data_IF_833286136667
#
_entry.id   IF_833286136667
#
_cell.length_a   1.000
_cell.length_b   1.000
_cell.length_c   1.000
_cell.angle_alpha   90.00
_cell.angle_beta   90.00
_cell.angle_gamma   90.00
#
_symmetry.space_group_name_H-M   'P 1'
#
loop_
_entity.id
_entity.type
_entity.pdbx_description
1 polymer ?
#
# COMPACT_ATOMS: atom_id res chain seq x y z
N UNK A 1 13.18 44.65 25.85
CA UNK A 1 14.10 44.17 25.28
C UNK A 1 13.69 42.60 25.89
N UNK A 2 13.19 41.79 25.30
CA UNK A 2 12.53 41.15 23.80
C UNK A 2 11.35 40.07 23.89
N UNK A 3 10.29 40.07 23.22
CA UNK A 3 9.15 39.13 22.63
C UNK A 3 9.78 37.26 23.26
N UNK A 4 8.69 36.58 23.38
CA UNK A 4 7.25 36.78 22.21
C UNK A 4 6.63 36.27 22.87
N UNK A 5 5.06 36.64 21.79
CA UNK A 5 4.02 36.34 22.21
C UNK A 5 3.52 34.52 21.91
N UNK A 6 2.66 34.50 22.35
CA UNK A 6 1.47 33.66 22.17
C UNK A 6 0.27 33.94 21.39
N UNK A 7 -0.56 33.83 20.27
CA UNK A 7 -1.97 33.99 19.94
C UNK A 7 -2.50 33.12 20.55
N UNK A 8 -3.98 33.33 21.34
CA UNK A 8 -5.34 32.72 21.60
C UNK A 8 -5.97 32.53 20.32
N UNK A 9 -6.38 31.46 19.76
CA UNK A 9 -7.39 31.62 19.00
C UNK A 9 -8.58 30.19 18.99
N UNK A 10 -9.91 30.80 19.69
CA UNK A 10 -11.21 30.73 19.32
C UNK A 10 -11.47 29.08 19.33
N UNK A 11 -12.36 29.11 20.69
CA UNK A 11 -13.17 27.61 20.43
C UNK A 11 -14.89 27.92 19.86
N UNK A 12 -15.42 27.39 19.15
CA UNK A 12 -15.74 27.50 18.17
C UNK A 12 -16.71 25.84 18.24
N UNK A 13 -17.82 25.44 18.87
CA UNK A 13 -18.49 24.30 19.35
C UNK A 13 -19.39 24.55 18.35
N UNK A 14 -19.91 23.64 17.40
CA UNK A 14 -21.35 23.71 16.30
C UNK A 14 -21.76 22.13 16.88
N UNK A 15 -23.15 22.85 17.57
CA UNK A 15 -23.81 21.78 18.16
C UNK A 15 -24.69 20.99 16.94
N UNK A 16 -24.61 19.21 17.18
CA UNK A 16 -25.83 18.87 16.11
C UNK A 16 -27.17 19.06 17.05
N UNK A 17 -28.17 19.77 16.15
CA UNK A 17 -29.43 19.53 16.50
C UNK A 17 -29.88 19.18 15.30
N UNK A 18 -30.58 17.69 15.98
CA UNK A 18 -31.62 17.42 14.82
C UNK A 18 -33.06 17.90 14.75
N UNK A 19 -33.72 17.95 13.71
CA UNK A 19 -35.15 18.45 13.56
C UNK A 19 -35.55 17.43 12.94
N UNK A 20 -36.43 16.83 13.32
CA UNK A 20 -38.13 15.77 12.71
C UNK A 20 -38.58 17.05 11.97
N UNK A 21 -38.99 17.36 10.89
CA UNK A 21 -39.96 17.98 10.36
C UNK A 21 -40.59 17.71 9.54
N UNK A 22 -41.94 16.52 9.95
CA UNK A 22 -43.05 16.24 9.43
C UNK A 22 -44.30 17.22 8.88
N UNK A 23 -44.37 17.82 7.43
CA UNK A 23 -45.40 18.04 6.84
C UNK A 23 -45.54 17.66 4.84
N UNK A 24 -45.85 17.14 4.50
CA UNK A 24 -48.11 17.21 5.02
C UNK A 24 -48.34 17.22 3.64
N UNK A 25 -49.05 16.44 3.30
CA UNK A 25 -50.19 16.12 2.18
C UNK A 25 -50.81 17.18 2.09
N UNK A 26 -50.97 17.96 0.57
CA UNK A 26 -52.33 18.96 0.44
C UNK A 26 -52.43 18.62 -0.65
N UNK A 27 -54.28 18.56 -0.63
CA UNK A 27 -55.75 18.12 -0.97
C UNK A 27 -56.03 18.61 -2.39
N UNK A 28 -56.87 18.32 -3.27
CA UNK A 28 -56.45 19.43 -4.62
C UNK A 28 -57.87 20.48 -4.40
N UNK A 29 -58.10 21.27 -5.22
CA UNK A 29 -59.74 22.14 -5.13
C UNK A 29 -59.45 22.38 -6.97
N UNK A 30 -60.20 22.40 -7.09
CA UNK A 30 -60.95 22.42 -8.51
C UNK A 30 -61.02 23.67 -9.26
N UNK A 31 -60.56 24.24 -10.30
CA UNK A 31 -60.76 25.55 -11.06
C UNK A 31 -60.76 24.67 -12.60
N UNK A 32 -62.41 25.40 -13.26
CA UNK A 32 -62.31 25.34 -14.69
C UNK A 32 -62.24 26.29 -15.07
N UNK A 33 -61.99 26.57 -16.16
CA UNK A 33 -61.96 26.96 -17.58
C UNK A 33 -60.99 27.13 -18.59
N UNK A 34 -61.35 25.93 -19.99
CA UNK A 34 -61.05 26.30 -21.13
C UNK A 34 -59.60 26.45 -21.27
N UNK A 35 -59.13 25.52 -22.26
CA UNK A 35 -58.50 24.65 -23.25
C UNK A 35 -57.37 25.54 -24.45
N UNK A 36 -56.49 24.59 -25.34
CA UNK A 36 -55.75 24.47 -25.20
C UNK A 36 -54.37 24.74 -25.73
N UNK A 37 -52.67 24.49 -24.74
CA UNK A 37 -51.33 25.04 -25.80
C UNK A 37 -50.33 24.13 -25.07
N UNK A 38 -50.64 23.10 -25.24
CA UNK A 38 -49.26 22.38 -25.26
C UNK A 38 -47.71 22.59 -23.98
N UNK A 39 -48.20 22.31 -22.78
CA UNK A 39 -47.26 22.28 -21.77
C UNK A 39 -47.04 21.69 -20.81
N UNK A 40 -47.73 20.30 -20.59
CA UNK A 40 -47.81 19.27 -19.63
C UNK A 40 -46.55 18.67 -19.30
N UNK A 41 -45.13 18.19 -20.79
CA UNK A 41 -44.08 17.78 -20.16
C UNK A 41 -43.19 18.20 -19.85
N UNK A 42 -43.29 19.61 -19.12
CA UNK A 42 -41.87 20.01 -18.51
C UNK A 42 -42.38 19.95 -16.98
N UNK A 43 -42.99 19.52 -16.00
CA UNK A 43 -42.97 19.69 -14.93
C UNK A 43 -42.69 18.30 -14.61
N UNK A 44 -42.63 16.82 -15.00
CA UNK A 44 -42.26 15.60 -14.81
C UNK A 44 -40.69 15.37 -14.95
N UNK A 45 -40.08 16.01 -15.85
CA UNK A 45 -38.66 15.92 -15.90
C UNK A 45 -38.08 16.83 -15.08
N UNK A 46 -38.45 17.83 -14.72
CA UNK A 46 -37.97 18.60 -13.46
C UNK A 46 -37.86 18.04 -12.50
N UNK A 47 -39.09 17.22 -11.87
CA UNK A 47 -39.15 16.84 -10.28
C UNK A 47 -38.09 15.14 -10.20
N UNK A 48 -38.07 14.48 -11.94
CA UNK A 48 -37.26 13.33 -11.54
C UNK A 48 -35.50 13.40 -11.84
N UNK A 49 -34.86 14.74 -12.38
CA UNK A 49 -33.86 15.55 -12.21
C UNK A 49 -33.86 15.96 -11.09
N UNK A 50 -34.38 16.71 -9.85
CA UNK A 50 -34.53 16.69 -8.70
C UNK A 50 -34.63 16.02 -7.80
N UNK A 51 -35.25 14.73 -8.33
CA UNK A 51 -34.97 13.24 -6.98
C UNK A 51 -33.75 12.66 -8.09
N UNK A 52 -32.67 12.76 -9.13
CA UNK A 52 -31.45 12.15 -9.20
C UNK A 52 -30.29 13.09 -8.49
N UNK A 53 -30.79 14.40 -8.43
CA UNK A 53 -29.70 15.26 -7.89
C UNK A 53 -29.38 15.09 -6.37
N UNK A 54 -30.44 14.39 -5.45
CA UNK A 54 -30.54 14.34 -3.97
C UNK A 54 -29.93 12.93 -4.00
N UNK A 55 -30.25 11.53 -4.89
CA UNK A 55 -29.86 10.40 -5.27
C UNK A 55 -28.08 10.60 -5.44
N UNK A 56 -27.70 11.09 -6.57
CA UNK A 56 -26.10 11.47 -6.60
C UNK A 56 -25.53 12.08 -5.81
N UNK A 57 -26.32 12.69 -4.54
CA UNK A 57 -25.59 13.76 -3.76
C UNK A 57 -25.84 12.59 -2.40
N UNK A 58 -26.40 11.86 -2.17
CA UNK A 58 -26.05 10.27 -1.67
C UNK A 58 -26.29 9.34 -1.92
N UNK A 59 -24.75 9.30 -2.89
CA UNK A 59 -23.98 8.66 -3.61
C UNK A 59 -24.82 7.37 -4.04
N UNK A 60 -26.17 7.06 -4.16
CA UNK A 60 -26.78 6.11 -5.01
C UNK A 60 -27.12 6.20 -5.65
N UNK A 61 -25.80 6.02 -7.21
CA UNK A 61 -25.29 5.66 -8.39
C UNK A 61 -26.68 5.22 -8.72
N UNK A 62 -26.66 3.86 -8.77
CA UNK A 62 -27.50 2.97 -9.44
C UNK A 62 -29.14 3.62 -8.84
N UNK A 63 -29.55 4.56 -8.28
CA UNK A 63 -31.11 4.60 -7.66
C UNK A 63 -31.09 6.12 -9.02
N UNK A 64 -30.00 6.46 -8.88
CA UNK A 64 -30.15 8.40 -9.68
C UNK A 64 -30.20 7.88 -11.35
N UNK A 65 -29.64 6.51 -11.72
CA UNK A 65 -29.39 5.90 -12.97
C UNK A 65 -30.81 5.26 -13.44
N UNK A 66 -31.50 4.90 -12.25
CA UNK A 66 -32.96 4.37 -12.36
C UNK A 66 -34.16 4.95 -12.44
N UNK A 67 -33.65 6.36 -11.41
CA UNK A 67 -34.75 7.29 -11.80
C UNK A 67 -34.94 8.33 -13.13
N UNK A 68 -33.86 8.56 -13.46
CA UNK A 68 -33.54 9.17 -14.75
C UNK A 68 -33.90 8.39 -15.91
N UNK A 69 -34.02 7.01 -16.15
CA UNK A 69 -34.43 6.39 -17.32
C UNK A 69 -36.10 6.37 -16.95
N UNK A 70 -36.39 6.72 -16.25
CA UNK A 70 -38.25 6.94 -16.48
C UNK A 70 -38.24 8.68 -16.58
N UNK A 71 -37.24 9.28 -17.37
CA UNK A 71 -37.62 10.52 -17.88
C UNK A 71 -37.48 10.15 -18.69
N UNK A 72 -38.14 11.23 -20.26
CA UNK A 72 -38.17 11.46 -21.65
C UNK A 72 -35.97 11.48 -22.08
N UNK A 73 -35.70 10.41 -22.53
CA UNK A 73 -34.59 10.30 -22.94
C UNK A 73 -34.05 11.19 -24.05
N UNK A 74 -35.34 11.90 -24.59
CA UNK A 74 -34.86 12.67 -25.98
C UNK A 74 -34.63 13.97 -24.98
N UNK A 75 -34.55 14.57 -23.82
CA UNK A 75 -34.08 15.95 -23.36
C UNK A 75 -32.38 15.56 -22.90
N UNK A 76 -31.86 16.32 -23.65
CA UNK A 76 -30.27 16.21 -23.57
C UNK A 76 -30.00 16.65 -22.47
N UNK A 77 -30.48 17.32 -20.96
CA UNK A 77 -29.57 17.39 -19.84
C UNK A 77 -29.92 15.83 -19.33
N UNK A 78 -30.94 14.99 -19.19
CA UNK A 78 -31.21 13.71 -18.84
C UNK A 78 -30.25 12.94 -19.28
N UNK A 79 -30.21 12.55 -20.63
CA UNK A 79 -29.23 11.90 -21.46
C UNK A 79 -27.57 12.01 -21.33
N UNK A 80 -27.40 13.46 -21.25
CA UNK A 80 -25.62 13.62 -20.68
C UNK A 80 -25.71 13.41 -19.00
N UNK A 81 -26.63 13.52 -18.52
CA UNK A 81 -26.35 12.93 -16.85
C UNK A 81 -26.32 11.50 -16.86
N UNK A 82 -27.23 10.83 -17.24
CA UNK A 82 -27.58 9.27 -17.50
C UNK A 82 -25.63 8.92 -18.27
N UNK A 83 -25.36 9.27 -19.36
CA UNK A 83 -23.96 9.03 -19.95
C UNK A 83 -22.93 8.98 -18.66
N UNK A 84 -22.89 10.20 -17.99
CA UNK A 84 -21.97 10.61 -17.03
C UNK A 84 -22.25 9.76 -15.63
N UNK A 85 -22.59 9.04 -15.12
CA UNK A 85 -23.45 8.11 -14.71
C UNK A 85 -23.12 7.18 -14.80
N UNK A 86 -23.07 6.36 -16.01
CA UNK A 86 -22.58 4.98 -16.43
C UNK A 86 -20.89 5.53 -16.75
N UNK A 87 -20.58 6.19 -17.52
CA UNK A 87 -19.07 6.38 -16.88
C UNK A 87 -18.54 6.53 -15.45
N UNK A 88 -19.36 6.85 -14.55
CA UNK A 88 -19.30 7.17 -13.12
C UNK A 88 -18.99 5.58 -12.71
N UNK A 89 -20.22 4.98 -12.98
CA UNK A 89 -20.64 3.70 -12.76
C UNK A 89 -19.54 2.70 -12.97
N UNK A 90 -19.18 2.58 -14.60
CA UNK A 90 -17.89 1.81 -14.77
C UNK A 90 -16.30 1.70 -14.05
N UNK A 91 -16.14 3.64 -13.85
CA UNK A 91 -14.84 3.34 -13.08
C UNK A 91 -14.99 3.20 -11.63
N UNK A 92 -16.10 3.57 -11.03
CA UNK A 92 -16.19 2.83 -9.97
C UNK A 92 -16.24 1.67 -9.87
N UNK A 93 -16.78 0.44 -10.42
CA UNK A 93 -16.72 -0.91 -10.31
C UNK A 93 -15.10 -1.68 -10.62
N UNK A 94 -14.56 -0.74 -11.17
CA UNK A 94 -13.40 -1.06 -12.06
C UNK A 94 -12.47 -0.62 -10.63
N UNK A 95 -12.33 0.39 -9.95
CA UNK A 95 -11.89 0.91 -8.57
C UNK A 95 -12.17 0.02 -7.38
N UNK A 96 -13.39 -0.25 -7.15
CA UNK A 96 -13.81 -1.46 -6.03
C UNK A 96 -12.91 -2.76 -6.62
N UNK A 97 -12.61 -3.21 -7.67
CA UNK A 97 -12.59 -4.46 -8.20
C UNK A 97 -10.94 -4.35 -8.00
N UNK A 98 -10.28 -3.10 -7.58
CA UNK A 98 -8.93 -3.07 -7.53
C UNK A 98 -8.03 -3.33 -8.70
N UNK A 99 -8.83 -3.23 -9.77
CA UNK A 99 -8.44 -3.30 -11.03
C UNK A 99 -7.85 -2.08 -11.87
N UNK A 100 -6.19 -1.68 -11.40
CA UNK A 100 -6.04 0.00 -11.81
C UNK A 100 -5.55 0.55 -13.42
N UNK A 101 -5.29 -0.90 -13.91
CA UNK A 101 -5.11 -0.72 -15.03
C UNK A 101 -6.52 -0.49 -16.01
N UNK A 102 -7.06 -1.44 -15.58
CA UNK A 102 -8.23 -1.48 -16.30
C UNK A 102 -9.53 0.49 -16.17
N UNK A 103 -9.24 0.57 -14.88
CA UNK A 103 -9.80 1.53 -13.82
C UNK A 103 -9.64 3.25 -14.58
N UNK A 104 -7.67 2.89 -14.52
CA UNK A 104 -6.95 4.29 -15.36
C UNK A 104 -8.08 4.63 -16.94
N UNK A 105 -8.48 3.70 -17.74
CA UNK A 105 -8.92 3.87 -18.87
C UNK A 105 -10.52 4.53 -18.64
N UNK A 106 -11.14 4.00 -17.64
CA UNK A 106 -12.56 4.73 -17.33
C UNK A 106 -12.43 6.14 -16.41
N UNK A 107 -11.11 5.93 -15.75
CA UNK A 107 -11.29 7.30 -15.20
C UNK A 107 -10.91 8.67 -15.98
N UNK A 108 -9.86 8.10 -17.27
CA UNK A 108 -9.61 9.34 -18.23
C UNK A 108 -11.07 9.39 -18.82
N UNK A 109 -11.96 8.40 -19.65
CA UNK A 109 -13.27 8.50 -20.18
C UNK A 109 -14.26 9.96 -19.08
N UNK A 110 -14.25 9.60 -17.71
CA UNK A 110 -14.86 10.36 -16.74
C UNK A 110 -14.22 11.10 -16.47
N UNK A 111 -12.78 11.38 -16.76
CA UNK A 111 -12.75 12.78 -16.55
C UNK A 111 -12.55 13.77 -17.87
N UNK A 112 -12.41 13.15 -18.62
CA UNK A 112 -12.45 14.09 -20.02
C UNK A 112 -14.36 14.16 -20.18
N UNK A 113 -15.24 13.55 -19.66
CA UNK A 113 -16.92 14.09 -19.93
C UNK A 113 -17.28 15.44 -18.75
N UNK A 114 -17.19 16.64 -20.51
CA UNK A 114 -18.45 17.34 -19.72
C UNK A 114 -19.44 17.39 -20.47
N UNK A 115 -19.91 16.65 -20.73
CA UNK A 115 -21.19 16.99 -21.72
C UNK A 115 -22.22 17.17 -20.41
N UNK A 116 -22.04 16.62 -18.98
CA UNK A 116 -23.34 17.59 -17.61
C UNK A 116 -23.02 18.81 -17.26
N UNK A 117 -23.56 19.66 -17.19
CA UNK A 117 -23.65 20.89 -16.11
C UNK A 117 -24.10 20.60 -14.63
N UNK A 118 -24.63 19.11 -14.84
CA UNK A 118 -25.05 19.06 -13.54
C UNK A 118 -24.21 19.05 -12.20
N UNK A 119 -24.76 20.43 -11.29
CA UNK A 119 -23.22 19.90 -9.77
C UNK A 119 -23.16 19.24 -9.33
N UNK A 120 -24.26 18.40 -8.82
CA UNK A 120 -24.06 17.03 -7.74
C UNK A 120 -23.56 15.76 -8.39
N UNK A 121 -23.83 15.56 -9.55
CA UNK A 121 -22.66 14.94 -10.50
C UNK A 121 -21.28 15.11 -10.96
N UNK A 122 -20.47 16.50 -11.06
CA UNK A 122 -19.72 16.86 -10.80
C UNK A 122 -19.09 16.99 -9.33
N UNK A 123 -19.64 17.32 -8.20
CA UNK A 123 -19.30 16.99 -7.13
C UNK A 123 -18.69 15.47 -7.37
N UNK A 124 -19.83 14.64 -7.25
CA UNK A 124 -19.34 13.12 -7.20
C UNK A 124 -18.46 12.68 -8.15
N UNK A 125 -18.31 13.19 -9.41
CA UNK A 125 -16.85 13.02 -10.69
C UNK A 125 -15.77 13.38 -9.71
N UNK A 126 -15.50 14.32 -9.07
CA UNK A 126 -14.12 15.11 -8.33
C UNK A 126 -13.70 14.35 -7.17
N UNK A 127 -14.72 13.75 -6.23
CA UNK A 127 -14.44 12.92 -5.16
C UNK A 127 -14.16 11.61 -5.69
N UNK A 128 -15.10 10.91 -6.77
CA UNK A 128 -14.42 9.64 -7.33
C UNK A 128 -13.14 10.04 -7.78
N UNK A 129 -12.64 10.79 -8.14
CA UNK A 129 -11.37 10.96 -8.69
C UNK A 129 -10.37 11.01 -7.74
N UNK A 130 -10.62 11.64 -7.01
CA UNK A 130 -9.66 11.83 -5.45
C UNK A 130 -9.49 10.55 -4.68
N UNK A 131 -10.88 9.71 -4.70
CA UNK A 131 -10.80 8.23 -4.36
C UNK A 131 -9.52 6.94 -5.06
N UNK A 132 -9.49 7.43 -6.23
CA UNK A 132 -8.84 6.44 -7.54
C UNK A 132 -7.42 7.13 -7.03
N UNK A 133 -7.34 8.30 -6.83
CA UNK A 133 -5.50 8.81 -6.46
C UNK A 133 -5.48 8.31 -5.31
N UNK A 134 -6.05 8.18 -4.79
CA UNK A 134 -5.72 7.64 -3.11
C UNK A 134 -5.46 6.34 -2.83
N UNK A 135 -6.64 5.04 -3.70
CA UNK A 135 -6.41 4.06 -4.24
C UNK A 135 -5.16 3.54 -4.79
N UNK A 136 -4.95 4.41 -6.01
CA UNK A 136 -3.51 4.42 -6.21
C UNK A 136 -2.65 4.21 -5.80
N UNK A 137 -2.04 5.59 -4.80
CA UNK A 137 -1.06 5.60 -3.94
C UNK A 137 -1.01 4.48 -2.60
N UNK A 138 -2.27 4.32 -2.61
CA UNK A 138 -2.23 2.61 -1.97
C UNK A 138 -1.32 1.36 -2.25
N UNK A 139 -1.89 1.48 -3.56
CA UNK A 139 -1.45 0.11 -4.12
C UNK A 139 -0.14 0.17 -4.26
N UNK A 140 0.55 1.30 -4.79
CA UNK A 140 2.10 1.52 -4.93
C UNK A 140 2.87 1.30 -4.32
N UNK A 141 2.27 1.67 -1.98
CA UNK A 141 3.01 1.22 -1.02
C UNK A 141 2.40 0.21 -0.62
N UNK A 142 1.83 -0.68 -0.98
CA UNK A 142 2.01 -1.87 -0.45
C UNK A 142 2.66 -2.59 -1.57
N UNK A 143 2.68 -2.36 -2.79
CA UNK A 143 3.34 -2.55 -3.95
C UNK A 143 5.19 -3.10 -3.90
N UNK A 144 5.57 -1.87 -3.46
CA UNK A 144 7.02 -1.69 -3.14
C UNK A 144 6.84 -2.12 -1.89
N UNK A 145 6.45 -1.97 -0.49
CA UNK A 145 6.79 -3.21 0.67
C UNK A 145 7.12 -4.62 0.75
N UNK A 146 6.33 -4.67 -0.39
CA UNK A 146 6.27 -6.28 -0.87
C UNK A 146 7.22 -6.61 -1.69
N UNK A 147 7.72 -5.68 -2.51
CA UNK A 147 9.21 -6.08 -3.36
C UNK A 147 9.90 -4.97 -2.32
N UNK A 148 10.16 -4.61 -1.41
CA UNK A 148 11.05 -4.48 -0.55
C UNK A 148 11.30 -5.51 0.21
N UNK A 149 10.30 -6.40 0.99
CA UNK A 149 10.05 -7.53 1.89
C UNK A 149 11.01 -8.57 1.09
N UNK A 150 10.56 -8.59 0.22
CA UNK A 150 10.66 -10.05 -0.98
C UNK A 150 13.04 -9.89 -1.70
N UNK A 151 13.31 -8.78 -0.87
CA UNK A 151 15.12 -8.41 -1.15
C UNK A 151 15.47 -8.52 0.22
N UNK A 152 14.49 -8.26 1.40
CA UNK A 152 14.99 -8.31 2.82
C UNK A 152 15.30 -6.97 2.93
N UNK A 153 14.98 -5.39 2.36
CA UNK A 153 15.16 -4.34 2.57
C UNK A 153 14.05 -4.10 3.87
N UNK A 154 14.08 -4.82 5.42
CA UNK A 154 12.83 -4.18 5.82
C UNK A 154 13.12 -3.05 6.93
N UNK A 155 13.39 -1.74 6.53
CA UNK A 155 13.74 -0.75 7.00
C UNK A 155 12.66 0.32 5.75
N UNK A 156 12.91 -0.11 4.48
CA UNK A 156 12.37 0.63 3.30
C UNK A 156 10.83 -0.31 3.47
N UNK A 157 10.78 -1.36 3.68
CA UNK A 157 9.43 -2.43 3.68
C UNK A 157 8.60 -1.51 4.89
N UNK A 158 9.30 -1.65 5.72
CA UNK A 158 8.59 -0.85 7.01
C UNK A 158 7.69 0.41 6.64
N UNK A 159 8.87 1.35 5.81
CA UNK A 159 8.73 2.87 5.68
C UNK A 159 7.73 3.29 4.52
N UNK A 160 6.80 2.32 3.84
CA UNK A 160 6.18 2.14 2.82
C UNK A 160 4.80 1.36 3.26
N UNK A 161 4.71 0.83 4.86
CA UNK A 161 4.09 0.21 5.18
C UNK A 161 3.49 1.35 5.89
N UNK A 162 4.21 2.01 6.68
CA UNK A 162 3.42 3.35 7.68
C UNK A 162 3.07 4.09 6.59
N UNK A 163 3.33 4.35 4.99
CA UNK A 163 2.76 5.30 4.24
C UNK A 163 1.56 5.16 4.00
N UNK A 164 1.44 3.70 3.41
CA UNK A 164 0.24 2.57 3.45
C UNK A 164 -0.77 3.19 5.14
N UNK A 165 -0.64 2.83 5.90
CA UNK A 165 -1.03 3.48 7.03
C UNK A 165 -1.39 4.72 7.07
N UNK A 166 -0.78 6.15 6.96
CA UNK A 166 -1.50 6.95 7.12
C UNK A 166 -2.56 7.67 6.09
N UNK A 167 -2.59 6.51 4.78
CA UNK A 167 -3.49 6.99 3.90
C UNK A 167 -5.12 6.60 4.58
N UNK A 168 -5.92 7.67 4.92
CA UNK A 168 -7.61 7.53 5.48
C UNK A 168 -7.96 5.69 4.64
N UNK A 169 -8.68 4.99 5.63
CA UNK A 169 -9.29 3.98 5.00
C UNK A 169 -10.48 4.05 5.03
N UNK A 170 -10.76 5.20 3.81
CA UNK A 170 -12.00 5.68 3.16
C UNK A 170 -12.66 4.69 2.37
N UNK A 171 -11.91 3.86 1.40
CA UNK A 171 -12.13 3.17 0.51
C UNK A 171 -12.28 1.47 0.71
N UNK A 172 -12.85 0.19 0.58
CA UNK A 172 -12.66 -0.85 0.65
C UNK A 172 -11.45 -1.32 0.59
N UNK A 173 -10.75 -1.23 -0.86
CA UNK A 173 -9.87 -1.53 -1.26
C UNK A 173 -8.48 -1.15 -0.52
N UNK A 174 -8.55 -0.01 0.19
CA UNK A 174 -7.46 0.42 1.28
C UNK A 174 -7.38 -0.02 2.71
N UNK A 175 -8.67 0.11 3.01
CA UNK A 175 -9.29 -1.14 4.29
C UNK A 175 -7.97 -3.18 4.05
N UNK A 176 -8.49 -3.50 2.71
CA UNK A 176 -8.09 -4.31 2.57
C UNK A 176 -6.31 -4.48 2.23
N UNK A 177 -5.98 -3.62 2.14
CA UNK A 177 -4.36 -3.41 1.69
C UNK A 177 -3.66 -3.16 3.10
N UNK A 178 -4.30 -2.40 4.11
CA UNK A 178 -4.00 -2.20 5.28
C UNK A 178 -4.27 -3.09 6.45
N UNK A 179 -5.06 -4.11 5.76
CA UNK A 179 -5.47 -5.20 6.36
C UNK A 179 -3.86 -6.08 5.98
N UNK A 180 -3.67 -6.63 4.63
CA UNK A 180 -3.14 -7.46 4.57
C UNK A 180 -1.20 -7.01 4.77
N UNK A 181 -1.09 -5.58 5.17
CA UNK A 181 0.35 -5.39 5.34
C UNK A 181 0.64 -5.79 7.03
N UNK A 182 -0.81 -5.90 7.79
CA UNK A 182 -0.40 -6.13 8.82
C UNK A 182 0.12 -7.76 9.31
N UNK A 183 0.00 -8.58 8.50
CA UNK A 183 0.61 -9.90 7.99
C UNK A 183 2.30 -9.36 7.99
N UNK A 184 2.51 -8.51 6.63
CA UNK A 184 3.96 -7.91 6.64
C UNK A 184 4.43 -7.45 7.90
N UNK A 185 4.15 -6.56 8.58
CA UNK A 185 4.38 -6.43 9.79
C UNK A 185 5.24 -7.31 11.02
N UNK A 186 3.79 -8.21 11.31
CA UNK A 186 4.55 -9.40 11.51
C UNK A 186 5.25 -10.52 11.26
N UNK A 187 5.57 -10.65 9.90
CA UNK A 187 6.54 -11.37 9.27
C UNK A 187 7.99 -10.72 9.64
N UNK A 188 7.85 -9.32 9.62
CA UNK A 188 9.46 -8.42 9.66
C UNK A 188 9.44 -8.36 11.32
N UNK A 189 8.63 -8.15 12.10
CA UNK A 189 8.93 -8.83 13.84
C UNK A 189 9.07 -9.84 13.73
N UNK A 190 8.52 -11.14 13.67
CA UNK A 190 9.63 -12.52 13.58
C UNK A 190 10.73 -12.88 12.84
N UNK A 191 11.08 -11.81 12.35
CA UNK A 191 12.42 -11.89 11.79
C UNK A 191 13.27 -11.57 12.32
N UNK A 192 13.13 -9.71 12.56
CA UNK A 192 14.04 -9.33 13.67
C UNK A 192 14.50 -9.80 15.29
N UNK A 193 13.23 -10.41 15.48
CA UNK A 193 13.44 -11.67 16.82
C UNK A 193 14.48 -12.62 16.39
N UNK A 194 14.20 -13.33 15.60
CA UNK A 194 15.10 -14.58 15.24
C UNK A 194 16.23 -14.01 14.93
N UNK A 195 16.96 -12.84 14.59
CA UNK A 195 18.13 -12.24 14.10
C UNK A 195 18.93 -12.19 15.70
N UNK A 196 18.10 -11.81 16.61
CA UNK A 196 18.21 -11.42 18.10
C UNK A 196 19.20 -12.35 18.87
N UNK A 197 18.13 -13.78 18.76
CA UNK A 197 18.67 -14.45 19.30
C UNK A 197 19.71 -16.08 18.65
N UNK A 198 20.22 -15.17 17.42
CA UNK A 198 21.44 -15.98 16.88
C UNK A 198 22.76 -15.37 17.16
N UNK A 199 22.93 -14.56 17.87
CA UNK A 199 23.92 -13.77 18.40
C UNK A 199 24.94 -14.11 19.38
N UNK A 200 24.29 -15.15 20.05
CA UNK A 200 23.93 -15.64 21.97
C UNK A 200 24.99 -16.77 21.83
N UNK A 201 25.59 -17.36 21.18
CA UNK A 201 26.69 -18.48 21.58
C UNK A 201 28.07 -17.95 20.70
N UNK A 202 29.36 -18.03 21.24
CA UNK A 202 30.22 -18.25 20.85
C UNK A 202 31.07 -17.71 22.11
N UNK A 203 31.73 -18.69 23.09
CA UNK A 203 32.85 -18.28 23.89
C UNK A 203 32.72 -18.20 25.31
N UNK A 204 32.54 -19.66 25.68
CA UNK A 204 32.92 -20.14 26.98
C UNK A 204 34.25 -20.94 26.93
N UNK A 205 35.40 -20.00 26.97
CA UNK A 205 36.36 -20.54 27.63
C UNK A 205 36.46 -20.70 29.02
N UNK A 206 36.34 -22.25 29.60
CA UNK A 206 36.76 -22.36 30.94
C UNK A 206 38.52 -22.22 30.68
N UNK A 207 38.77 -21.05 32.03
CA UNK A 207 40.56 -21.27 32.37
C UNK A 207 40.03 -21.36 33.61
N UNK A 208 39.67 -22.98 34.37
CA UNK A 208 40.39 -22.85 35.60
C UNK A 208 42.10 -23.14 35.99
N UNK A 209 42.40 -22.51 36.97
CA UNK A 209 43.21 -22.79 37.38
C UNK A 209 44.12 -21.21 38.70
N UNK A 210 43.43 -21.77 39.96
CA UNK A 210 44.59 -21.65 41.03
C UNK A 210 45.21 -20.59 41.22
N UNK A 211 45.13 -19.76 42.30
CA UNK A 211 45.80 -19.44 43.68
C UNK A 211 46.63 -18.39 43.61
N UNK A 212 47.29 -17.44 44.11
CA UNK A 212 46.87 -16.71 45.62
C UNK A 212 47.37 -15.43 46.22
N UNK A 213 46.53 -14.56 46.69
CA UNK A 213 47.18 -13.41 47.84
C UNK A 213 47.62 -12.66 47.11
N UNK A 214 46.85 -11.22 48.01
CA UNK A 214 46.75 -10.71 48.84
C UNK A 214 46.67 -9.23 49.52
N UNK A 215 45.69 -8.75 50.23
CA UNK A 215 45.30 -7.75 51.23
C UNK A 215 44.28 -6.36 50.86
N UNK A 216 43.52 -6.31 51.26
CA UNK A 216 42.79 -5.32 51.82
C UNK A 216 43.21 -3.45 50.96
N UNK A 217 42.47 -2.58 51.53
CA UNK A 217 41.80 -1.55 52.51
C UNK A 217 40.92 -0.64 51.60
N UNK A 218 40.20 -0.80 52.04
CA UNK A 218 39.22 0.59 52.33
C UNK A 218 38.88 1.81 51.74
N UNK A 219 37.62 2.58 51.18
CA UNK A 219 37.36 3.80 51.69
C UNK A 219 37.14 4.96 50.23
N UNK A 220 35.92 5.08 50.38
CA UNK A 220 35.13 6.27 49.95
C UNK A 220 35.54 7.25 48.55
N UNK A 221 34.25 7.76 48.51
CA UNK A 221 33.38 9.21 48.46
C UNK A 221 34.37 9.63 46.98
N UNK A 222 33.09 9.99 45.83
CA UNK A 222 32.76 11.23 45.48
C UNK A 222 33.01 12.08 44.57
N UNK A 223 32.65 12.04 43.67
CA UNK A 223 32.15 13.19 42.82
C UNK A 223 33.32 14.31 41.83
N UNK A 224 32.82 14.77 41.03
CA UNK A 224 32.96 16.15 39.66
C UNK A 224 34.26 16.23 39.25
N UNK A 225 34.55 17.00 38.41
CA UNK A 225 33.43 17.56 36.90
C UNK A 225 34.61 18.01 36.62
N UNK A 226 34.49 18.47 35.11
CA UNK A 226 34.39 18.94 34.07
C UNK A 226 36.25 18.72 33.21
N UNK A 227 36.20 19.05 32.08
CA UNK A 227 35.84 19.69 30.86
C UNK A 227 36.99 19.85 30.06
N UNK A 228 36.93 19.18 28.94
CA UNK A 228 37.44 20.53 27.62
C UNK A 228 38.03 20.99 27.62
N UNK A 229 39.75 20.90 26.64
CA UNK A 229 39.14 21.49 25.21
C UNK A 229 40.39 21.42 24.09
N UNK A 230 40.08 20.96 23.09
CA UNK A 230 41.04 21.43 21.87
C UNK A 230 42.50 21.44 21.34
N UNK A 231 42.78 20.96 19.87
CA UNK A 231 42.36 20.89 18.65
C UNK A 231 43.38 20.56 17.91
N UNK A 232 43.22 20.95 16.94
CA UNK A 232 43.92 20.48 15.37
C UNK A 232 44.97 20.48 15.48
N UNK A 233 45.95 19.92 14.21
CA UNK A 233 45.30 19.58 12.75
C UNK A 233 46.41 18.70 11.98
N UNK A 234 46.24 18.07 10.80
CA UNK A 234 47.40 18.07 9.25
C UNK A 234 46.65 16.69 8.71
N UNK A 235 46.45 17.32 7.76
CA UNK A 235 46.38 16.12 6.23
C UNK A 235 47.79 16.39 5.58
N UNK A 236 48.21 15.16 4.85
CA UNK A 236 48.33 15.20 3.41
C UNK A 236 49.21 14.29 2.83
N UNK A 237 48.77 13.13 2.58
CA UNK A 237 49.67 12.86 0.58
C UNK A 237 50.49 11.49 0.34
N UNK A 238 49.54 10.19 0.16
CA UNK A 238 50.06 9.29 -0.91
C UNK A 238 51.26 9.16 -1.31
N UNK A 239 51.66 7.98 -1.21
CA UNK A 239 52.53 7.15 -2.62
C UNK A 239 52.15 5.50 -2.60
N UNK A 240 52.04 4.86 -3.82
CA UNK A 240 52.24 3.67 -3.97
C UNK A 240 52.95 2.92 -3.78
N UNK A 241 53.12 1.47 -3.62
CA UNK A 241 54.13 0.58 -4.46
C UNK A 241 52.75 -0.94 -4.89
N UNK A 242 52.98 -1.06 -5.96
CA UNK A 242 52.34 -1.89 -6.60
C UNK A 242 53.46 -2.98 -6.42
N UNK A 243 52.62 -4.68 -6.22
CA UNK A 243 52.87 -5.83 -6.99
C UNK A 243 51.70 -7.17 -7.54
N UNK A 244 52.05 -7.67 -8.27
CA UNK A 244 51.03 -8.45 -9.37
C UNK A 244 51.30 -9.97 -8.59
N UNK A 245 49.87 -10.30 -8.91
CA UNK A 245 49.57 -11.93 -9.27
C UNK A 245 49.37 -12.94 -7.98
N UNK A 246 48.33 -13.33 -7.63
CA UNK A 246 48.05 -14.62 -8.07
C UNK A 246 46.63 -14.41 -7.54
N UNK A 247 45.99 -15.46 -8.91
CA UNK A 247 44.48 -15.52 -8.89
C UNK A 247 43.61 -15.68 -7.54
N UNK A 248 42.78 -14.85 -7.04
CA UNK A 248 41.93 -14.77 -5.81
C UNK A 248 40.64 -14.47 -6.82
N UNK A 249 39.50 -15.20 -7.09
CA UNK A 249 38.57 -15.57 -7.30
C UNK A 249 37.46 -14.47 -6.74
N UNK A 250 37.42 -13.31 -7.44
CA UNK A 250 36.51 -12.17 -6.21
C UNK A 250 35.35 -13.12 -6.02
N UNK A 251 34.64 -13.82 -5.44
CA UNK A 251 33.39 -14.07 -5.13
C UNK A 251 32.95 -12.82 -4.88
N UNK A 252 32.44 -12.01 -5.93
CA UNK A 252 31.58 -11.13 -5.75
C UNK A 252 30.55 -11.46 -5.13
N UNK A 253 29.99 -11.63 -3.66
CA UNK A 253 28.56 -12.08 -3.15
C UNK A 253 27.57 -11.24 -4.18
N UNK A 254 26.84 -12.36 -5.00
CA UNK A 254 25.63 -11.52 -5.86
C UNK A 254 24.90 -11.18 -4.85
N UNK A 255 23.97 -9.85 -4.77
CA UNK A 255 23.46 -9.39 -3.88
C UNK A 255 21.88 -10.50 -3.85
N UNK A 256 20.98 -10.69 -3.09
CA UNK A 256 19.95 -11.29 -3.03
C UNK A 256 18.89 -10.72 -4.67
N UNK A 257 18.91 -9.52 -4.73
CA UNK A 257 18.28 -9.42 -5.59
C UNK A 257 18.96 -9.85 -7.07
N UNK A 258 20.28 -9.91 -7.43
CA UNK A 258 20.65 -10.40 -8.57
C UNK A 258 20.50 -11.80 -8.14
N UNK A 259 20.82 -12.40 -7.10
CA UNK A 259 20.25 -14.04 -6.82
C UNK A 259 19.00 -14.18 -7.37
N UNK A 260 17.90 -13.78 -7.11
CA UNK A 260 16.36 -14.22 -7.24
C UNK A 260 16.34 -14.04 -9.04
N UNK A 261 16.53 -12.60 -9.30
CA UNK A 261 17.01 -12.50 -10.59
C UNK A 261 17.35 -13.00 -11.76
N UNK A 262 18.88 -13.72 -11.55
CA UNK A 262 19.28 -14.78 -12.43
C UNK A 262 18.67 -15.56 -12.30
N UNK A 263 18.31 -16.72 -11.33
CA UNK A 263 17.32 -17.97 -10.52
C UNK A 263 16.16 -17.67 -11.40
N UNK A 264 15.13 -16.26 -11.84
CA UNK A 264 14.21 -16.47 -12.18
C UNK A 264 13.84 -16.58 -13.75
N UNK A 265 15.24 -16.21 -14.45
CA UNK A 265 15.65 -16.58 -15.86
C UNK A 265 16.47 -17.58 -16.20
N UNK A 266 17.03 -18.75 -14.86
CA UNK A 266 17.41 -19.82 -14.91
C UNK A 266 16.70 -20.73 -15.39
N UNK A 267 15.42 -20.60 -14.56
CA UNK A 267 14.28 -21.95 -13.80
C UNK A 267 13.88 -22.67 -14.99
N UNK A 268 13.82 -21.88 -15.66
CA UNK A 268 12.90 -22.41 -17.05
C UNK A 268 11.48 -22.66 -17.46
N UNK A 269 11.08 -21.81 -16.08
CA UNK A 269 9.56 -22.14 -15.67
C UNK A 269 9.05 -20.27 -15.35
N UNK A 270 7.79 -20.44 -15.70
CA UNK A 270 6.91 -19.54 -15.48
C UNK A 270 6.05 -19.06 -14.14
N UNK A 271 6.66 -18.37 -13.46
CA UNK A 271 6.27 -18.03 -11.99
C UNK A 271 5.08 -16.98 -11.84
N UNK A 272 4.10 -17.54 -10.68
CA UNK A 272 3.06 -16.71 -10.85
C UNK A 272 3.39 -14.78 -10.60
N UNK A 273 2.80 -14.02 -10.34
CA UNK A 273 2.65 -12.37 -10.23
C UNK A 273 2.92 -12.45 -8.42
N UNK A 274 2.00 -13.32 -7.92
CA UNK A 274 1.58 -13.55 -6.58
C UNK A 274 2.55 -14.40 -6.08
N UNK A 275 3.40 -15.76 -6.12
CA UNK A 275 4.52 -16.29 -6.20
C UNK A 275 5.70 -15.34 -4.96
N UNK A 276 5.83 -15.80 -4.26
CA UNK A 276 6.50 -15.42 -3.18
C UNK A 276 8.32 -16.34 -3.01
N UNK A 277 9.17 -15.61 -3.03
CA UNK A 277 10.63 -16.34 -3.07
C UNK A 277 11.46 -15.96 -1.90
N UNK A 278 12.01 -16.57 -1.64
CA UNK A 278 12.91 -16.26 -0.36
C UNK A 278 14.29 -17.37 -0.71
N UNK A 279 15.36 -16.47 0.25
CA UNK A 279 16.52 -17.67 0.01
C UNK A 279 16.84 -18.13 1.18
N UNK A 280 16.56 -19.54 1.46
CA UNK A 280 16.45 -20.69 2.70
C UNK A 280 18.16 -20.61 3.43
N UNK A 281 18.97 -20.27 1.80
CA UNK A 281 20.46 -21.55 2.58
C UNK A 281 21.36 -20.48 0.99
N UNK A 282 22.47 -20.04 2.01
CA UNK A 282 24.20 -19.35 1.31
C UNK A 282 24.88 -20.41 1.14
N UNK A 283 25.14 -20.54 -0.18
CA UNK A 283 26.49 -21.45 0.26
C UNK A 283 27.62 -21.08 -0.79
N UNK A 284 29.00 -21.08 -0.98
CA UNK A 284 30.22 -20.77 -1.75
C UNK A 284 29.29 -21.55 -3.26
N UNK A 285 29.03 -22.33 -3.65
CA UNK A 285 28.35 -23.10 -4.56
C UNK A 285 27.21 -22.61 -4.90
N UNK A 286 25.59 -22.76 -4.29
CA UNK A 286 24.38 -22.84 -4.51
C UNK A 286 24.03 -21.59 -3.89
N UNK A 287 23.06 -21.34 -3.99
CA UNK A 287 21.42 -20.66 -3.25
C UNK A 287 20.45 -21.74 -3.36
N UNK A 288 19.80 -21.91 -1.92
CA UNK A 288 18.15 -22.58 -1.96
C UNK A 288 17.56 -21.35 -2.00
N UNK A 289 16.66 -21.85 -2.63
CA UNK A 289 15.15 -20.82 -2.86
C UNK A 289 14.05 -21.42 -2.50
N UNK A 290 13.02 -21.21 -1.58
CA UNK A 290 11.78 -21.66 -1.24
C UNK A 290 11.23 -20.96 -2.55
N UNK A 291 9.84 -21.36 -3.18
CA UNK A 291 9.19 -20.82 -4.00
C UNK A 291 7.49 -21.16 -3.11
N UNK A 292 7.03 -20.00 -2.75
CA UNK A 292 5.55 -20.49 -2.61
C UNK A 292 4.52 -20.08 -3.24
N UNK A 293 4.10 -20.90 -3.65
CA UNK A 293 2.66 -20.88 -4.63
C UNK A 293 1.46 -20.30 -3.69
N UNK A 294 1.09 -18.58 -4.52
CA UNK A 294 -0.23 -18.29 -4.09
C UNK A 294 -1.76 -19.13 -4.43
N UNK A 295 -2.56 -20.11 -3.39
CA UNK A 295 -3.57 -20.48 -4.35
C UNK A 295 -4.81 -19.87 -3.51
N UNK A 296 -5.51 -19.62 -5.12
CA UNK A 296 -7.05 -18.98 -4.79
C UNK A 296 -8.10 -19.80 -3.96
N UNK A 297 -7.14 -21.08 -3.58
CA UNK A 297 -8.16 -22.14 -2.98
C UNK A 297 -8.00 -21.86 -1.72
N UNK A 298 -9.52 -21.86 -1.20
CA UNK A 298 -9.08 -21.71 0.22
C UNK A 298 -8.72 -23.04 1.14
N UNK A 299 -8.78 -24.08 0.86
CA UNK A 299 -8.44 -25.61 1.83
C UNK A 299 -7.10 -26.08 0.83
N UNK A 300 -6.47 -25.33 0.26
CA UNK A 300 -5.43 -25.78 -0.29
C UNK A 300 -4.00 -24.92 0.60
N UNK A 301 -3.49 -25.94 1.73
CA UNK A 301 -2.37 -25.20 2.05
C UNK A 301 -0.79 -24.79 1.53
N UNK A 302 -0.56 -23.75 1.19
CA UNK A 302 0.82 -23.28 0.26
C UNK A 302 1.47 -24.00 -0.38
N UNK A 303 1.66 -24.09 -1.20
CA UNK A 303 2.21 -25.19 -1.94
C UNK A 303 3.47 -24.46 -1.95
N UNK A 304 4.77 -24.71 -1.49
CA UNK A 304 6.11 -24.93 -1.26
C UNK A 304 6.93 -25.54 -2.17
N UNK A 305 7.36 -25.00 -3.03
CA UNK A 305 8.73 -25.55 -3.69
C UNK A 305 9.91 -24.99 -3.34
N UNK A 306 11.32 -26.22 -3.50
CA UNK A 306 12.55 -25.44 -2.66
C UNK A 306 13.05 -25.84 -4.30
N UNK A 307 14.13 -25.03 -4.66
CA UNK A 307 14.92 -25.14 -5.59
C UNK A 307 16.69 -24.72 -5.13
N UNK A 308 17.65 -25.04 -5.86
CA UNK A 308 18.74 -24.93 -5.97
C UNK A 308 19.39 -24.03 -6.97
N UNK A 309 19.80 -23.13 -6.71
CA UNK A 309 20.41 -21.85 -7.96
C UNK A 309 21.94 -21.90 -7.88
N UNK A 310 22.68 -22.32 -8.74
CA UNK A 310 24.14 -22.66 -8.88
C UNK A 310 24.74 -21.28 -9.95
N UNK A 311 25.23 -20.31 -9.24
CA UNK A 311 25.39 -19.04 -10.28
C UNK A 311 26.56 -19.06 -11.01
N UNK A 312 27.46 -19.92 -11.11
CA UNK A 312 28.54 -20.07 -11.80
C UNK A 312 28.08 -20.93 -13.17
N UNK A 313 26.92 -21.68 -13.15
CA UNK A 313 26.73 -22.51 -14.02
C UNK A 313 25.16 -22.02 -14.90
N UNK A 314 24.24 -21.84 -13.93
CA UNK A 314 23.05 -20.79 -14.40
C UNK A 314 21.96 -22.24 -13.99
N UNK A 315 22.47 -23.10 -13.55
CA UNK A 315 21.74 -24.42 -13.78
C UNK A 315 20.60 -24.22 -12.00
N UNK A 316 19.43 -24.83 -12.27
CA UNK A 316 18.54 -24.94 -11.07
C UNK A 316 17.84 -26.25 -11.44
N UNK A 317 18.25 -26.62 -9.97
CA UNK A 317 17.63 -28.04 -9.43
C UNK A 317 15.97 -27.93 -8.33
N UNK A 318 15.31 -28.71 -8.77
CA UNK A 318 14.04 -28.92 -7.89
C UNK A 318 14.17 -29.99 -6.83
N UNK A 319 14.12 -29.49 -5.83
CA UNK A 319 13.88 -30.62 -4.64
C UNK A 319 12.22 -31.59 -4.73
N UNK A 320 12.78 -33.21 -5.22
CA UNK A 320 11.80 -33.66 -5.13
C UNK A 320 10.92 -33.90 -3.74
N UNK A 321 9.76 -33.74 -3.36
CA UNK A 321 8.82 -33.63 -2.47
C UNK A 321 8.83 -35.07 -1.85
N UNK A 322 8.68 -35.89 -2.49
CA UNK A 322 8.34 -37.39 -1.85
C UNK A 322 10.15 -38.10 -1.42
N UNK A 323 11.34 -37.30 -2.17
CA UNK A 323 12.30 -38.16 -2.04
C UNK A 323 13.48 -37.30 -0.88
N UNK A 324 12.96 -35.60 -1.15
CA UNK A 324 14.02 -35.01 -0.48
C UNK A 324 15.34 -34.25 -1.68
N UNK A 325 16.03 -35.38 -2.38
CA UNK A 325 16.73 -34.76 -3.45
C UNK A 325 16.38 -34.36 -4.61
N UNK A 326 17.45 -33.46 -5.02
CA UNK A 326 17.26 -32.62 -6.01
C UNK A 326 17.72 -32.80 -7.28
N UNK A 327 16.84 -32.59 -8.20
CA UNK A 327 17.06 -32.99 -9.61
C UNK A 327 16.42 -31.91 -10.57
#
# INVERSE_FOLDING_TARGET
MDNARRPHFGVLIVLFIGLFTLAGCAKMTNGTSNNPTSSVATSGTAKILTKADQQISHRQINAAIKTLKTADTSNTTVKNLLTGLHHYQKAATALNKNQLSVAKTYFNTLSNYQASTDASFNAAKTALIKEYQQVKQANSYYNTARDELSVHDLTAAKTNIDKLDKIPASHPVIKQLQKKTLAMKQAIMNYEASQSTSSGSESSTVTESDSSSSSATTSSSTSSSSASSTSDSSSADSSSTATSDATSSTSSTLTTKQVLSNFRAAAGVSFAQDDQFNVIKQTDKYYQIEVMHDSEDTDVTNLTDIYRYYPTSGRVTKQNSSTGEFE
#
